data_IF_850564444192
#
_entry.id   IF_850564444192
#
_cell.length_a   1.000
_cell.length_b   1.000
_cell.length_c   1.000
_cell.angle_alpha   90.00
_cell.angle_beta   90.00
_cell.angle_gamma   90.00
#
_symmetry.space_group_name_H-M   'P 1'
#
loop_
_entity.id
_entity.type
_entity.pdbx_description
1 polymer ?
#
# COMPACT_ATOMS: atom_id res chain seq x y z
N UNK A 1 -24.38 -18.22 -19.13
CA UNK A 1 -23.61 -18.85 -18.15
C UNK A 1 -23.76 -19.29 -17.01
N UNK A 2 -23.26 -20.04 -16.45
CA UNK A 2 -24.25 -20.90 -15.41
C UNK A 2 -23.35 -20.50 -14.00
N UNK A 3 -23.88 -20.06 -13.44
CA UNK A 3 -23.22 -19.36 -11.97
C UNK A 3 -22.35 -21.20 -11.28
N UNK A 4 -21.07 -20.94 -10.85
CA UNK A 4 -19.79 -22.17 -10.61
C UNK A 4 -19.68 -22.80 -12.01
N UNK A 5 -19.76 -22.71 -13.23
CA UNK A 5 -19.17 -23.57 -13.95
C UNK A 5 -18.21 -22.32 -14.98
N UNK A 6 -16.95 -22.87 -14.49
CA UNK A 6 -15.80 -22.10 -15.27
C UNK A 6 -15.42 -22.56 -16.90
N UNK A 7 -16.23 -23.74 -17.86
CA UNK A 7 -15.75 -24.61 -18.59
C UNK A 7 -16.02 -23.66 -20.14
N UNK A 8 -17.02 -22.67 -19.72
CA UNK A 8 -17.03 -21.78 -20.88
C UNK A 8 -15.94 -20.62 -21.04
N UNK A 9 -15.86 -20.12 -19.55
CA UNK A 9 -14.98 -19.17 -19.26
C UNK A 9 -13.31 -20.08 -20.15
N UNK A 10 -12.54 -21.28 -19.61
CA UNK A 10 -11.67 -21.67 -20.08
C UNK A 10 -11.69 -21.95 -21.78
N UNK A 11 -13.00 -22.46 -21.66
CA UNK A 11 -12.60 -22.59 -23.32
C UNK A 11 -12.24 -21.22 -24.57
N UNK A 12 -12.49 -20.18 -23.71
CA UNK A 12 -12.19 -18.63 -24.70
C UNK A 12 -11.23 -18.06 -24.01
N UNK A 13 -10.54 -18.78 -23.07
CA UNK A 13 -9.02 -17.80 -22.57
C UNK A 13 -8.30 -17.97 -23.26
N UNK A 14 -7.65 -19.05 -24.13
CA UNK A 14 -7.09 -18.78 -25.28
C UNK A 14 -6.85 -18.33 -26.29
N UNK A 15 -8.76 -17.68 -26.61
CA UNK A 15 -8.84 -17.45 -27.90
C UNK A 15 -9.43 -16.29 -28.05
N UNK A 16 -9.10 -15.13 -26.72
CA UNK A 16 -10.05 -14.27 -26.63
C UNK A 16 -10.77 -13.23 -27.79
N UNK A 17 -12.05 -12.94 -28.02
CA UNK A 17 -12.41 -12.46 -29.11
C UNK A 17 -12.73 -10.49 -28.36
N UNK A 18 -12.12 -9.65 -28.86
CA UNK A 18 -12.49 -8.77 -28.71
C UNK A 18 -12.47 -7.18 -29.58
N UNK A 19 -12.92 -5.98 -29.70
CA UNK A 19 -13.26 -5.12 -30.54
C UNK A 19 -12.39 -4.08 -30.19
N UNK A 20 -11.17 -4.39 -30.03
CA UNK A 20 -9.98 -3.12 -29.23
C UNK A 20 -9.78 -3.16 -30.37
N UNK A 21 -8.06 -2.15 -30.91
CA UNK A 21 -7.57 -1.32 -31.80
C UNK A 21 -6.37 -2.82 -31.74
N UNK A 22 -6.30 -3.85 -30.82
CA UNK A 22 -5.74 -4.84 -31.21
C UNK A 22 -6.03 -6.10 -30.70
N UNK A 23 -6.08 -7.25 -31.52
CA UNK A 23 -6.37 -8.82 -31.70
C UNK A 23 -5.19 -9.75 -30.91
N UNK A 24 -5.56 -10.57 -30.16
CA UNK A 24 -4.56 -11.45 -29.59
C UNK A 24 -3.96 -12.40 -30.83
N UNK A 25 -2.45 -12.33 -30.28
CA UNK A 25 -2.04 -13.52 -31.26
C UNK A 25 -2.10 -14.50 -30.85
N UNK A 26 -0.89 -14.16 -29.59
CA UNK A 26 -0.42 -16.00 -28.61
C UNK A 26 -0.04 -15.03 -27.22
N UNK A 27 0.01 -15.94 -26.23
CA UNK A 27 0.86 -16.25 -24.87
C UNK A 27 2.53 -16.94 -25.55
N UNK A 28 3.02 -16.12 -25.24
CA UNK A 28 4.37 -17.41 -24.79
C UNK A 28 4.99 -16.49 -24.07
N UNK A 29 6.11 -17.44 -23.24
CA UNK A 29 7.25 -17.15 -22.08
C UNK A 29 7.00 -16.35 -21.36
N UNK A 30 5.49 -15.43 -20.76
CA UNK A 30 5.51 -14.54 -20.07
C UNK A 30 4.92 -13.52 -20.93
N UNK A 31 4.94 -13.56 -22.51
CA UNK A 31 4.55 -12.45 -23.72
C UNK A 31 3.60 -12.58 -24.40
N UNK A 32 2.45 -11.79 -23.73
CA UNK A 32 1.27 -11.55 -24.99
C UNK A 32 1.24 -11.00 -26.01
N UNK A 33 1.63 -11.42 -26.99
CA UNK A 33 1.42 -11.06 -28.53
C UNK A 33 0.70 -10.35 -29.05
N UNK A 34 0.54 -8.86 -29.42
CA UNK A 34 -1.29 -9.05 -30.23
C UNK A 34 -0.82 -7.69 -31.19
N UNK A 35 -1.66 -8.04 -32.24
CA UNK A 35 -0.99 -7.65 -33.87
C UNK A 35 -2.83 -6.65 -33.81
N UNK A 36 -2.48 -5.46 -34.96
CA UNK A 36 -3.45 -4.19 -35.49
C UNK A 36 -4.70 -5.01 -35.72
N UNK A 37 -5.47 -4.76 -34.99
CA UNK A 37 -6.86 -5.02 -35.30
C UNK A 37 -7.29 -4.17 -37.19
N UNK A 38 -7.41 -4.34 -38.15
CA UNK A 38 -7.47 -3.55 -39.56
C UNK A 38 -9.27 -3.38 -39.65
N UNK A 39 -9.64 -3.90 -38.67
CA UNK A 39 -11.71 -3.37 -38.68
C UNK A 39 -11.80 -2.47 -37.45
N UNK A 40 -10.37 -1.94 -36.79
CA UNK A 40 -11.00 -1.40 -35.14
C UNK A 40 -11.67 -0.04 -36.00
N UNK A 41 -12.70 0.50 -35.12
CA UNK A 41 -13.81 1.75 -35.58
C UNK A 41 -13.03 2.83 -35.65
N UNK A 42 -12.19 2.75 -35.37
CA UNK A 42 -10.95 4.30 -35.29
C UNK A 42 -10.05 3.94 -35.97
N UNK A 43 -10.20 3.13 -37.30
CA UNK A 43 -8.91 2.78 -38.25
C UNK A 43 -7.64 1.96 -36.92
N UNK A 44 -7.46 1.28 -38.27
CA UNK A 44 -5.87 0.32 -37.87
C UNK A 44 -4.70 1.19 -37.18
N UNK A 45 -4.33 0.63 -36.35
CA UNK A 45 -3.13 1.07 -35.74
C UNK A 45 -1.68 1.30 -36.32
N UNK A 46 -1.00 2.15 -35.89
CA UNK A 46 0.07 2.63 -36.78
C UNK A 46 0.75 1.26 -36.52
N UNK A 47 1.14 0.95 -35.76
CA UNK A 47 2.49 0.05 -34.87
C UNK A 47 1.40 -1.27 -35.07
N UNK A 48 1.91 -2.21 -36.05
CA UNK A 48 1.24 -3.51 -36.18
C UNK A 48 1.42 -4.56 -35.16
N UNK A 49 2.40 -4.92 -34.48
CA UNK A 49 2.72 -5.30 -33.38
C UNK A 49 2.90 -4.65 -31.98
N UNK A 50 2.29 -5.50 -30.98
CA UNK A 50 2.07 -5.06 -29.64
C UNK A 50 2.38 -6.07 -28.99
N UNK A 51 3.70 -5.93 -27.85
CA UNK A 51 4.47 -7.06 -26.79
C UNK A 51 3.83 -6.60 -25.70
N UNK A 52 3.12 -7.61 -24.57
CA UNK A 52 3.21 -7.12 -23.41
C UNK A 52 4.15 -7.98 -22.94
N UNK A 53 5.41 -7.92 -21.52
CA UNK A 53 5.77 -9.09 -20.92
C UNK A 53 5.62 -8.51 -19.58
N UNK A 54 5.67 -9.58 -19.48
CA UNK A 54 5.50 -9.55 -17.30
C UNK A 54 6.98 -9.37 -17.43
N UNK A 55 6.93 -8.36 -15.96
CA UNK A 55 8.37 -7.62 -15.87
C UNK A 55 8.37 -7.44 -14.25
N UNK A 56 9.32 -8.02 -13.69
CA UNK A 56 9.63 -7.66 -12.33
C UNK A 56 9.62 -5.96 -11.90
N UNK A 57 9.70 -5.43 -11.18
CA UNK A 57 9.40 -4.19 -10.88
C UNK A 57 11.10 -3.58 -10.90
N UNK A 58 12.25 -4.46 -10.53
CA UNK A 58 13.20 -4.08 -10.44
C UNK A 58 13.89 -3.82 -12.08
N UNK A 59 13.55 -4.80 -12.78
CA UNK A 59 14.07 -4.97 -14.28
C UNK A 59 13.23 -3.82 -15.19
N UNK A 60 12.32 -3.33 -14.50
CA UNK A 60 11.51 -2.46 -15.05
C UNK A 60 12.20 -0.70 -15.98
N UNK A 61 12.55 -0.27 -14.82
CA UNK A 61 13.60 0.87 -15.55
C UNK A 61 14.93 0.18 -16.30
N UNK A 62 15.44 -0.62 -15.54
CA UNK A 62 17.07 -1.08 -16.51
C UNK A 62 16.97 -1.72 -17.55
N UNK A 63 15.40 -2.48 -18.41
CA UNK A 63 14.76 -2.93 -19.26
C UNK A 63 14.84 -2.23 -20.42
N UNK A 64 14.26 -0.87 -19.85
CA UNK A 64 13.84 0.65 -20.65
C UNK A 64 15.40 1.12 -21.12
N UNK A 65 16.55 1.38 -20.37
CA UNK A 65 17.58 1.82 -20.25
C UNK A 65 18.47 0.99 -21.53
N UNK A 66 18.46 -0.81 -21.68
CA UNK A 66 18.81 -1.18 -22.16
C UNK A 66 17.85 -1.50 -23.62
N UNK A 67 16.86 -1.13 -23.56
CA UNK A 67 15.97 -0.78 -25.16
C UNK A 67 15.11 -2.30 -24.86
N UNK A 68 15.44 -3.01 -24.37
CA UNK A 68 14.56 -4.08 -23.98
C UNK A 68 12.89 -3.71 -24.11
N UNK A 69 12.60 -3.15 -23.65
CA UNK A 69 11.09 -2.73 -23.09
C UNK A 69 11.42 -1.03 -23.61
N UNK A 70 10.18 -0.52 -24.72
CA UNK A 70 10.09 1.05 -25.34
C UNK A 70 9.26 1.83 -23.60
N UNK A 71 8.09 1.11 -23.90
CA UNK A 71 7.65 1.17 -22.55
C UNK A 71 7.55 0.85 -21.04
N UNK A 72 7.12 1.55 -20.20
CA UNK A 72 7.18 0.61 -18.34
C UNK A 72 6.69 1.69 -17.41
N UNK A 73 5.95 0.76 -16.63
CA UNK A 73 4.98 1.54 -15.28
C UNK A 73 5.88 1.18 -13.93
N UNK A 74 7.43 1.90 -14.00
CA UNK A 74 7.87 1.65 -12.43
C UNK A 74 6.64 2.22 -11.65
N UNK A 75 7.18 1.64 -10.30
CA UNK A 75 6.47 2.55 -9.02
C UNK A 75 7.21 3.78 -8.52
N UNK A 76 6.76 4.63 -8.44
CA UNK A 76 7.37 5.80 -7.62
C UNK A 76 8.45 5.92 -6.54
N UNK A 77 9.37 6.15 -6.40
CA UNK A 77 10.46 5.80 -5.02
C UNK A 77 11.91 7.08 -5.15
N UNK A 78 11.80 7.79 -4.45
CA UNK A 78 13.51 8.20 -4.48
C UNK A 78 14.58 7.60 -5.14
N UNK A 79 14.63 6.27 -4.33
CA UNK A 79 15.35 5.59 -5.03
C UNK A 79 15.35 5.10 -7.04
N UNK A 80 13.93 4.85 -7.18
CA UNK A 80 13.92 5.34 -9.12
C UNK A 80 14.04 6.51 -9.25
N UNK A 81 14.22 7.27 -8.64
CA UNK A 81 13.94 8.98 -9.45
C UNK A 81 15.19 9.08 -9.28
N UNK A 82 16.32 8.44 -8.63
CA UNK A 82 17.36 8.60 -8.41
C UNK A 82 17.86 7.90 -9.41
N UNK A 83 17.81 7.04 -9.30
CA UNK A 83 18.15 5.47 -10.69
C UNK A 83 17.93 5.98 -12.41
N UNK A 84 17.14 6.74 -12.94
CA UNK A 84 16.16 7.44 -13.98
C UNK A 84 17.32 8.83 -14.13
N UNK A 85 17.10 9.73 -13.19
CA UNK A 85 18.17 11.05 -13.33
C UNK A 85 19.71 10.36 -13.76
N UNK A 86 20.27 9.75 -13.12
CA UNK A 86 21.51 8.71 -13.13
C UNK A 86 21.39 8.55 -14.79
N UNK A 87 20.42 7.38 -14.87
CA UNK A 87 20.51 7.53 -16.82
C UNK A 87 20.60 8.29 -17.29
N UNK A 88 19.88 9.52 -16.76
CA UNK A 88 19.35 10.66 -17.87
C UNK A 88 21.10 11.47 -17.61
N UNK A 89 21.69 11.10 -17.23
CA UNK A 89 22.99 11.75 -17.22
C UNK A 89 23.74 12.52 -15.49
N UNK A 90 22.52 12.56 -14.64
CA UNK A 90 22.66 12.67 -13.06
C UNK A 90 22.02 14.41 -12.89
N UNK A 91 21.46 14.86 -13.88
CA UNK A 91 20.57 16.00 -13.78
C UNK A 91 19.35 15.60 -12.19
N UNK A 92 18.70 16.70 -11.69
CA UNK A 92 17.14 16.27 -11.07
C UNK A 92 16.67 16.13 -12.19
N UNK A 93 16.10 16.24 -13.01
CA UNK A 93 14.98 16.46 -14.20
C UNK A 93 15.07 14.57 -14.17
N UNK A 94 13.58 14.24 -13.97
CA UNK A 94 13.65 12.62 -14.57
C UNK A 94 13.43 12.43 -16.22
N UNK A 95 13.29 13.98 -16.51
CA UNK A 95 12.92 13.79 -18.21
C UNK A 95 14.30 14.08 -18.90
N UNK A 96 14.82 13.15 -19.72
CA UNK A 96 16.04 13.17 -20.40
C UNK A 96 16.20 12.43 -21.85
N UNK A 97 17.48 12.30 -21.98
CA UNK A 97 17.98 11.56 -23.15
C UNK A 97 17.62 10.69 -23.32
N UNK A 98 17.49 9.46 -22.56
CA UNK A 98 17.44 8.47 -22.42
C UNK A 98 16.01 7.75 -22.05
N UNK A 99 15.44 7.94 -20.95
CA UNK A 99 14.26 7.70 -20.51
C UNK A 99 13.45 9.79 -20.28
N UNK A 100 12.16 9.26 -20.78
CA UNK A 100 11.23 10.36 -20.62
C UNK A 100 10.20 9.91 -20.02
N UNK A 101 9.91 10.42 -19.08
CA UNK A 101 9.10 10.21 -17.63
C UNK A 101 7.86 10.86 -17.96
N UNK A 102 6.58 10.10 -17.06
CA UNK A 102 5.50 10.83 -16.87
C UNK A 102 4.79 10.64 -15.90
N UNK A 103 4.57 10.90 -14.58
CA UNK A 103 4.28 11.26 -13.28
C UNK A 103 2.87 11.31 -13.54
N UNK A 104 1.90 10.66 -12.92
CA UNK A 104 0.25 10.27 -12.86
C UNK A 104 0.18 10.09 -11.23
N UNK A 105 -1.18 11.05 -11.27
CA UNK A 105 -1.19 10.64 -10.01
C UNK A 105 -2.17 9.40 -9.62
N UNK A 106 -1.79 8.76 -8.48
CA UNK A 106 -2.25 7.30 -7.98
C UNK A 106 -3.48 7.37 -7.83
N UNK A 107 -4.40 7.35 -8.11
CA UNK A 107 -6.25 7.59 -8.23
C UNK A 107 -6.56 5.90 -6.88
N UNK A 108 -5.96 6.48 -5.73
CA UNK A 108 -5.81 5.52 -4.80
C UNK A 108 -5.57 5.88 -3.52
N UNK A 109 -4.65 5.13 -2.72
CA UNK A 109 -4.01 5.00 -1.40
C UNK A 109 -4.28 3.59 -0.82
N UNK A 110 -2.38 4.00 -0.10
CA UNK A 110 -2.84 2.51 0.52
C UNK A 110 -2.61 2.64 2.09
N UNK A 111 -3.05 1.53 2.67
CA UNK A 111 -3.51 1.24 4.10
C UNK A 111 -2.73 -0.02 4.93
N UNK A 112 -2.68 0.33 6.05
CA UNK A 112 -2.40 -0.97 7.11
C UNK A 112 -3.44 -1.18 7.68
N UNK A 113 -3.98 -2.64 7.52
CA UNK A 113 -5.34 -3.26 8.37
C UNK A 113 -4.85 -3.94 9.44
N UNK A 114 -5.53 -3.94 10.40
CA UNK A 114 -5.53 -5.21 11.68
C UNK A 114 -6.97 -5.80 11.40
N UNK A 115 -7.21 -7.17 11.20
CA UNK A 115 -8.23 -8.39 11.39
C UNK A 115 -9.06 -7.99 12.79
N UNK A 116 -10.35 -7.74 12.20
CA UNK A 116 -10.90 -7.37 13.56
C UNK A 116 -10.86 -8.92 14.78
N UNK A 117 -11.07 -9.99 13.67
CA UNK A 117 -11.21 -10.97 14.07
C UNK A 117 -9.98 -11.96 14.82
N UNK A 118 -9.25 -11.33 14.55
CA UNK A 118 -7.77 -11.91 14.87
C UNK A 118 -6.80 -11.11 15.56
N UNK A 119 -7.29 -9.80 15.96
CA UNK A 119 -6.76 -8.86 16.68
C UNK A 119 -7.90 -8.18 17.89
N UNK A 120 -8.32 -9.17 18.49
CA UNK A 120 -9.24 -8.80 19.71
C UNK A 120 -8.89 -9.33 21.03
N UNK A 121 -9.82 -9.07 21.97
CA UNK A 121 -9.72 -9.22 23.22
C UNK A 121 -11.32 -10.01 23.26
N UNK A 122 -11.04 -11.38 24.19
CA UNK A 122 -12.14 -12.28 24.27
C UNK A 122 -12.30 -12.82 23.14
N UNK A 123 -14.04 -13.01 22.63
CA UNK A 123 -14.21 -13.30 21.52
C UNK A 123 -14.99 -12.68 20.49
N UNK A 124 -15.51 -11.26 21.16
CA UNK A 124 -16.09 -10.36 20.55
C UNK A 124 -15.20 -9.33 19.97
N UNK A 125 -15.27 -9.41 18.77
CA UNK A 125 -14.08 -8.09 17.86
C UNK A 125 -14.81 -7.02 17.61
N UNK A 126 -16.12 -6.57 17.98
CA UNK A 126 -16.93 -5.20 18.09
C UNK A 126 -16.44 -4.96 19.57
N UNK A 127 -16.43 -5.29 20.83
CA UNK A 127 -16.56 -4.94 22.25
C UNK A 127 -15.35 -3.72 22.29
N UNK A 128 -15.78 -2.89 23.09
CA UNK A 128 -14.64 -1.69 23.37
C UNK A 128 -13.02 -2.41 23.66
N UNK A 129 -13.01 -3.07 23.96
CA UNK A 129 -11.34 -3.78 24.43
C UNK A 129 -11.01 -4.35 23.33
N UNK A 130 -11.70 -4.64 22.66
CA UNK A 130 -11.15 -5.08 21.21
C UNK A 130 -10.47 -4.07 20.40
N UNK A 131 -11.80 -3.31 19.66
CA UNK A 131 -11.76 -1.73 19.41
C UNK A 131 -10.15 -0.92 20.24
N UNK A 132 -9.63 -0.99 21.27
CA UNK A 132 -9.11 -0.59 21.85
C UNK A 132 -7.26 -1.21 21.81
N UNK A 133 -7.31 -2.44 21.78
CA UNK A 133 -6.52 -3.32 21.51
C UNK A 133 -6.19 -2.29 20.00
N UNK A 134 -6.53 -2.71 19.19
CA UNK A 134 -6.40 -2.40 17.92
C UNK A 134 -5.76 -0.67 17.50
N UNK A 135 -6.81 -0.01 18.56
CA UNK A 135 -6.64 1.35 18.80
C UNK A 135 -5.01 1.64 19.29
N UNK A 136 -4.51 0.72 20.70
CA UNK A 136 -3.13 1.36 20.75
C UNK A 136 -2.55 0.74 19.84
N UNK A 137 -2.19 -0.42 18.72
CA UNK A 137 -0.95 -0.59 18.04
C UNK A 137 -1.92 0.28 17.00
N UNK A 138 -2.75 0.78 16.55
CA UNK A 138 -2.80 1.88 15.55
C UNK A 138 -2.26 3.27 15.74
N UNK A 139 -2.48 3.67 16.84
CA UNK A 139 -1.89 4.98 17.24
C UNK A 139 -0.39 5.30 17.21
N UNK A 140 0.53 4.19 17.74
CA UNK A 140 1.67 4.24 17.46
C UNK A 140 2.22 4.07 15.65
N UNK A 141 1.02 2.93 15.23
CA UNK A 141 1.89 3.22 13.88
C UNK A 141 1.67 4.64 13.12
N UNK A 142 -0.10 5.29 13.62
CA UNK A 142 -0.06 6.30 12.80
C UNK A 142 1.31 7.44 12.67
N UNK A 143 1.24 7.72 14.40
CA UNK A 143 2.42 8.46 14.30
C UNK A 143 3.70 8.70 13.56
N UNK A 144 4.58 7.51 13.34
CA UNK A 144 5.34 7.14 12.32
C UNK A 144 4.86 7.39 10.39
N UNK A 145 3.37 7.66 10.06
CA UNK A 145 3.22 7.79 8.66
C UNK A 145 4.36 8.54 8.21
N UNK A 146 4.23 9.92 8.81
CA UNK A 146 4.83 11.35 7.65
C UNK A 146 6.14 10.82 7.79
N UNK A 147 7.11 10.10 8.96
CA UNK A 147 8.44 10.01 8.47
C UNK A 147 8.66 8.93 7.50
N UNK A 148 8.06 7.86 7.67
CA UNK A 148 7.99 6.75 6.48
C UNK A 148 7.83 6.95 4.95
N UNK A 149 6.29 7.57 5.18
CA UNK A 149 6.27 8.10 3.44
C UNK A 149 7.38 9.24 2.73
N UNK A 150 7.67 10.06 3.97
CA UNK A 150 8.63 10.88 3.32
C UNK A 150 9.65 10.64 3.08
N UNK A 151 10.45 9.62 3.74
CA UNK A 151 11.71 8.81 3.32
C UNK A 151 11.85 8.00 1.92
N UNK A 152 10.11 7.74 1.44
CA UNK A 152 10.08 6.74 0.70
C UNK A 152 9.89 7.60 -0.70
N UNK A 153 8.54 8.39 -0.68
CA UNK A 153 8.81 9.24 -1.70
C UNK A 153 8.90 10.36 -2.06
N UNK A 154 9.60 11.08 -0.98
CA UNK A 154 9.84 12.67 -0.64
C UNK A 154 8.75 13.22 -0.34
N UNK A 155 8.39 14.42 -1.50
CA UNK A 155 7.46 15.06 -1.45
C UNK A 155 5.94 15.03 -2.33
N UNK A 156 6.37 13.61 -3.07
CA UNK A 156 5.49 13.17 -4.24
C UNK A 156 4.21 12.17 -3.70
N UNK A 157 4.38 12.05 -2.42
CA UNK A 157 3.30 11.36 -1.44
C UNK A 157 2.55 12.27 -0.42
N UNK A 158 1.73 11.73 -0.26
CA UNK A 158 0.66 12.31 1.29
C UNK A 158 0.09 11.43 2.05
N UNK A 159 0.39 11.73 3.48
CA UNK A 159 -0.45 10.70 4.45
C UNK A 159 -1.77 11.45 4.86
N UNK A 160 -3.08 10.00 4.50
CA UNK A 160 -4.39 10.89 4.77
C UNK A 160 -4.75 10.37 5.04
N UNK A 161 -5.97 10.50 5.64
CA UNK A 161 -6.59 10.31 7.07
C UNK A 161 -7.98 10.15 7.53
N UNK A 162 -8.71 9.87 6.21
CA UNK A 162 -9.36 9.37 5.74
C UNK A 162 -9.41 8.53 4.44
N UNK A 163 -10.48 7.43 4.20
CA UNK A 163 -10.21 6.41 3.01
C UNK A 163 -10.73 6.71 1.92
N UNK A 164 -10.53 7.79 1.53
CA UNK A 164 -10.34 8.75 0.54
C UNK A 164 -9.08 9.24 -0.26
N UNK A 165 -9.24 8.76 -1.66
CA UNK A 165 -7.69 9.35 -2.06
C UNK A 165 -7.93 10.93 -2.14
N UNK A 166 -6.86 11.80 -1.84
CA UNK A 166 -6.72 13.01 -2.27
C UNK A 166 -6.79 13.53 -3.81
N UNK A 167 -6.65 12.69 -4.67
CA UNK A 167 -7.29 13.02 -6.06
C UNK A 167 -8.94 13.02 -6.30
N UNK A 168 -9.67 12.64 -5.04
CA UNK A 168 -11.08 12.89 -5.17
C UNK A 168 -11.49 14.11 -4.75
N UNK A 169 -12.56 14.86 -5.39
CA UNK A 169 -13.08 16.15 -5.13
C UNK A 169 -13.60 15.62 -4.19
N UNK A 170 -14.09 14.50 -3.69
CA UNK A 170 -14.96 14.20 -2.01
C UNK A 170 -13.65 14.05 -0.90
N UNK A 171 -12.79 14.35 -1.38
CA UNK A 171 -11.45 13.70 -0.40
C UNK A 171 -11.45 15.72 0.79
N UNK A 172 -11.31 14.71 2.21
CA UNK A 172 -11.54 16.34 3.10
C UNK A 172 -10.00 16.43 3.18
N UNK A 173 -10.24 18.15 3.43
CA UNK A 173 -8.85 19.11 3.44
C UNK A 173 -9.05 19.51 4.87
N UNK A 174 -7.83 19.75 5.14
CA UNK A 174 -7.61 20.22 6.52
C UNK A 174 -8.25 21.01 6.79
N UNK A 175 -8.11 22.06 6.12
CA UNK A 175 -9.29 23.27 6.15
C UNK A 175 -10.92 23.27 6.57
N UNK A 176 -11.50 21.95 6.23
CA UNK A 176 -12.63 21.30 6.28
C UNK A 176 -13.33 21.17 7.90
N UNK A 177 -14.03 22.16 8.26
CA UNK A 177 -15.06 22.44 9.14
C UNK A 177 -15.11 20.25 9.80
N UNK A 178 -14.90 19.78 11.09
CA UNK A 178 -14.69 18.41 11.76
C UNK A 178 -13.44 17.99 11.25
N UNK A 179 -12.49 18.53 10.31
CA UNK A 179 -11.55 17.43 10.00
C UNK A 179 -11.05 16.93 11.17
N UNK A 180 -10.41 15.57 11.20
CA UNK A 180 -9.44 14.99 12.18
C UNK A 180 -8.55 13.85 11.81
N UNK A 181 -7.87 14.02 12.81
CA UNK A 181 -5.75 13.89 12.38
C UNK A 181 -6.47 11.81 12.66
N UNK A 182 -6.22 11.04 11.84
CA UNK A 182 -6.79 9.29 12.19
C UNK A 182 -5.77 9.13 13.46
N UNK A 183 -6.15 8.72 14.22
CA UNK A 183 -5.24 7.90 15.61
C UNK A 183 -4.77 8.80 16.84
N UNK A 184 -5.42 10.77 16.11
CA UNK A 184 -4.65 12.01 17.61
C UNK A 184 -5.92 12.15 18.54
N UNK A 185 -6.20 11.04 19.20
CA UNK A 185 -6.64 10.95 20.39
C UNK A 185 -6.26 10.44 21.13
N UNK A 186 -6.43 10.21 22.73
CA UNK A 186 -5.98 8.83 23.65
C UNK A 186 -7.90 8.24 23.72
N UNK A 187 -7.49 7.52 24.98
CA UNK A 187 -8.53 6.38 25.45
C UNK A 187 -10.02 7.43 25.65
N UNK A 188 -9.32 8.81 26.19
CA UNK A 188 -10.93 9.57 27.14
C UNK A 188 -10.71 10.92 25.75
N UNK A 189 -10.92 10.61 24.99
CA UNK A 189 -10.80 11.31 23.57
C UNK A 189 -10.16 13.14 23.37
N UNK A 190 -9.11 12.79 24.18
CA UNK A 190 -8.30 14.33 24.32
C UNK A 190 -7.29 13.89 22.97
N UNK A 191 -6.73 15.07 22.48
CA UNK A 191 -5.42 15.67 21.50
C UNK A 191 -4.59 15.18 21.91
N UNK A 192 -3.76 14.07 21.35
CA UNK A 192 -2.41 13.45 21.65
C UNK A 192 -0.69 14.23 20.91
N UNK A 193 -1.27 14.92 19.98
CA UNK A 193 -0.64 15.62 19.21
C UNK A 193 -0.79 16.71 18.26
N UNK A 194 -0.32 17.74 18.51
CA UNK A 194 -0.71 18.81 16.86
C UNK A 194 0.03 18.62 15.81
N UNK A 195 0.13 19.72 14.12
CA UNK A 195 0.65 19.65 13.22
C UNK A 195 2.09 19.98 13.36
N UNK A 196 2.29 20.68 15.04
CA UNK A 196 3.29 21.95 14.97
C UNK A 196 4.60 20.90 16.17
N UNK A 197 4.06 19.69 16.37
CA UNK A 197 4.78 18.98 17.31
C UNK A 197 5.97 18.27 16.75
N UNK A 198 7.06 18.67 17.11
CA UNK A 198 8.47 17.36 16.85
C UNK A 198 7.94 15.85 16.86
N UNK A 199 8.75 15.05 16.01
CA UNK A 199 8.93 14.11 15.57
C UNK A 199 8.84 13.38 17.15
N UNK A 200 9.78 13.46 17.70
CA UNK A 200 10.37 12.43 18.95
C UNK A 200 9.19 13.25 20.03
N UNK A 201 8.60 13.95 20.02
CA UNK A 201 7.57 14.57 21.10
C UNK A 201 6.23 13.88 20.35
N UNK A 202 5.81 14.20 19.34
CA UNK A 202 4.81 13.15 19.07
C UNK A 202 4.70 11.59 19.17
N UNK A 203 5.94 11.03 18.59
CA UNK A 203 5.94 9.44 19.10
C UNK A 203 6.04 9.56 20.70
N UNK A 204 6.84 10.19 21.39
CA UNK A 204 6.25 9.62 23.02
C UNK A 204 5.09 10.15 23.46
N UNK A 205 3.96 10.66 22.80
CA UNK A 205 2.63 11.08 23.34
C UNK A 205 1.79 10.13 22.70
N UNK A 206 2.38 9.27 21.31
CA UNK A 206 1.72 8.30 20.84
C UNK A 206 1.47 7.05 21.40
N UNK A 207 2.94 7.03 21.93
CA UNK A 207 3.25 5.70 22.88
C UNK A 207 2.91 5.65 24.34
N UNK A 208 2.44 7.16 24.80
CA UNK A 208 1.88 6.60 26.29
C UNK A 208 -0.05 6.83 25.60
N UNK A 209 -0.27 7.64 24.93
CA UNK A 209 -1.87 7.16 24.11
C UNK A 209 -2.22 5.84 24.28
N UNK A 210 -0.95 4.76 23.54
CA UNK A 210 -1.23 3.54 23.47
C UNK A 210 -1.32 2.45 24.77
N UNK A 211 -0.81 3.22 25.91
CA UNK A 211 -0.26 2.12 27.35
C UNK A 211 -1.89 2.67 27.42
N UNK A 212 -2.63 3.74 27.44
CA UNK A 212 -3.71 3.92 27.98
C UNK A 212 -4.89 2.86 26.86
N UNK A 213 -4.50 3.10 26.14
CA UNK A 213 -5.80 1.80 25.29
C UNK A 213 -5.21 0.39 25.39
N UNK A 214 -3.94 0.35 25.82
CA UNK A 214 -3.85 -1.26 26.42
C UNK A 214 -4.51 -1.39 27.85
N UNK A 215 -4.73 -0.67 28.35
CA UNK A 215 -5.46 -0.87 29.86
C UNK A 215 -6.79 -0.94 29.52
N UNK A 216 -7.27 0.03 28.97
CA UNK A 216 -8.29 -0.06 28.81
C UNK A 216 -9.12 -0.84 27.30
N UNK A 217 -8.10 -2.03 26.64
CA UNK A 217 -8.47 -3.29 26.12
C UNK A 217 -8.11 -4.14 27.34
N UNK A 218 -7.61 -4.13 28.69
CA UNK A 218 -7.82 -5.29 29.70
C UNK A 218 -6.45 -5.64 29.57
N UNK A 219 -5.35 -5.39 29.12
CA UNK A 219 -3.81 -5.33 29.45
C UNK A 219 -3.53 -4.63 30.85
N UNK A 220 -2.63 -5.80 31.54
CA UNK A 220 -2.21 -5.22 32.64
C UNK A 220 -1.02 -4.27 32.00
N UNK A 221 -0.66 -2.84 32.85
CA UNK A 221 0.03 -2.25 32.46
C UNK A 221 1.09 -1.72 34.06
N UNK A 222 2.10 -1.93 33.75
CA UNK A 222 3.06 -1.14 35.26
C UNK A 222 4.06 -0.61 35.16
N UNK A 223 4.16 0.69 35.61
CA UNK A 223 5.66 1.22 35.14
C UNK A 223 6.01 1.75 33.35
N UNK A 224 4.87 1.93 32.94
CA UNK A 224 4.61 2.14 31.79
C UNK A 224 5.22 1.36 30.66
N UNK A 225 4.79 0.18 30.98
CA UNK A 225 5.33 -1.28 30.27
C UNK A 225 3.94 -1.87 30.09
N UNK A 226 3.54 -2.77 29.14
CA UNK A 226 2.43 -4.17 29.12
C UNK A 226 3.31 -4.98 29.53
N UNK A 227 2.55 -5.89 30.64
CA UNK A 227 3.39 -6.91 31.19
C UNK A 227 2.79 -8.11 31.04
N UNK A 228 1.49 -8.26 31.05
CA UNK A 228 0.53 -9.24 30.91
C UNK A 228 -0.41 -9.18 29.82
N UNK A 229 -1.08 -10.09 28.90
CA UNK A 229 -2.16 -9.42 28.06
C UNK A 229 -3.67 -10.42 28.60
N UNK A 230 -4.72 -9.75 28.69
CA UNK A 230 -6.19 -10.15 29.21
C UNK A 230 -6.42 -11.63 28.19
N UNK A 231 -7.36 -12.39 29.12
CA UNK A 231 -7.80 -13.81 27.96
C UNK A 231 -8.12 -13.36 26.75
N UNK A 232 -7.54 -14.16 25.78
CA UNK A 232 -8.49 -14.20 24.47
C UNK A 232 -7.27 -12.77 23.61
N UNK A 233 -6.29 -12.75 24.19
CA UNK A 233 -5.59 -11.48 23.64
C UNK A 233 -3.98 -12.05 23.40
N UNK A 234 -3.54 -11.23 22.98
CA UNK A 234 -1.78 -11.04 22.73
C UNK A 234 -1.05 -10.68 22.91
N UNK A 235 0.93 -10.57 23.71
CA UNK A 235 1.70 -9.83 23.47
C UNK A 235 2.08 -8.98 22.36
N UNK A 236 2.11 -10.02 21.35
CA UNK A 236 2.33 -10.38 20.23
C UNK A 236 1.57 -10.39 18.95
N UNK A 237 1.55 -9.44 17.66
CA UNK A 237 0.91 -9.41 16.50
C UNK A 237 1.60 -9.42 15.36
N UNK A 238 1.30 -10.02 13.89
CA UNK A 238 2.11 -10.05 13.03
C UNK A 238 1.56 -8.81 11.97
N UNK A 239 1.99 -7.80 11.36
CA UNK A 239 1.62 -7.45 9.89
C UNK A 239 2.41 -7.74 8.74
N UNK A 240 1.29 -8.40 7.87
CA UNK A 240 2.20 -8.71 6.78
C UNK A 240 2.54 -7.64 5.51
N UNK A 241 3.58 -7.65 4.75
CA UNK A 241 3.62 -6.63 3.46
C UNK A 241 4.15 -7.64 2.70
N UNK A 242 3.21 -7.19 1.17
CA UNK A 242 3.76 -8.31 -0.03
C UNK A 242 4.77 -7.49 -1.00
N UNK A 243 6.08 -7.39 -0.63
CA UNK A 243 6.92 -6.19 -1.08
C UNK A 243 8.61 -7.09 -1.76
N UNK A 244 8.54 -8.12 -1.66
CA UNK A 244 9.39 -9.28 -2.31
C UNK A 244 10.65 -9.38 -1.38
N UNK A 245 10.34 -9.53 0.15
CA UNK A 245 10.88 -9.33 1.44
C UNK A 245 12.41 -8.76 1.29
N UNK A 246 12.72 -7.83 0.64
CA UNK A 246 13.81 -7.05 0.82
C UNK A 246 13.28 -5.66 1.23
N UNK A 247 12.19 -5.37 1.90
CA UNK A 247 11.73 -3.78 2.21
C UNK A 247 11.54 -2.70 1.98
N UNK A 248 11.68 -3.19 0.42
CA UNK A 248 11.23 -2.10 -0.55
C UNK A 248 9.75 -1.89 -0.40
N UNK A 249 9.15 -1.37 0.45
CA UNK A 249 8.18 -0.67 0.11
C UNK A 249 7.48 0.44 1.18
N UNK A 250 6.68 1.38 1.10
CA UNK A 250 6.96 2.74 1.98
C UNK A 250 5.75 2.32 3.32
N UNK A 251 5.39 1.16 3.42
CA UNK A 251 4.78 0.97 4.98
C UNK A 251 6.10 0.38 5.31
N UNK A 252 7.33 -0.29 5.02
CA UNK A 252 7.96 -1.25 5.73
C UNK A 252 8.85 -0.10 7.05
N UNK A 253 9.49 0.79 6.69
CA UNK A 253 9.93 1.48 7.42
C UNK A 253 9.02 2.69 8.93
N UNK A 254 7.82 2.35 8.18
CA UNK A 254 6.51 3.11 9.46
C UNK A 254 6.29 2.07 10.06
N UNK A 255 6.32 1.08 9.44
CA UNK A 255 5.81 -0.61 10.41
C UNK A 255 6.88 -0.87 11.17
N UNK A 256 8.29 -0.61 11.05
CA UNK A 256 9.60 -1.39 11.76
C UNK A 256 9.93 -0.45 12.93
N UNK A 257 9.28 0.76 12.43
CA UNK A 257 9.37 2.03 13.28
C UNK A 257 8.75 2.15 14.60
N UNK A 258 7.29 1.57 14.12
CA UNK A 258 6.48 1.71 15.09
C UNK A 258 6.58 0.38 15.67
N UNK A 259 7.20 -1.01 15.35
CA UNK A 259 7.42 -2.18 16.06
C UNK A 259 8.88 -1.76 16.66
N UNK A 260 9.54 -1.27 16.71
CA UNK A 260 10.57 -0.88 17.57
C UNK A 260 10.10 0.14 18.74
N UNK A 261 8.87 0.88 18.32
CA UNK A 261 8.76 1.83 19.51
C UNK A 261 7.38 0.95 20.39
N UNK A 262 6.69 0.09 20.05
CA UNK A 262 6.02 -0.85 20.87
C UNK A 262 7.04 -1.73 21.49
N UNK A 263 7.81 -1.93 21.33
CA UNK A 263 8.77 -3.15 22.04
C UNK A 263 9.70 -2.17 23.22
N UNK A 264 9.24 -1.27 23.22
CA UNK A 264 10.16 -0.29 24.37
C UNK A 264 9.29 -0.24 25.38
N UNK A 265 7.73 -0.49 25.15
CA UNK A 265 6.95 -0.79 26.40
C UNK A 265 6.17 -2.00 26.26
N UNK A 266 7.08 -3.31 26.03
CA UNK A 266 7.02 -4.35 26.14
C UNK A 266 5.90 -5.19 25.08
N UNK A 267 5.15 -4.46 24.46
CA UNK A 267 4.64 -5.34 23.42
C UNK A 267 5.28 -5.12 21.74
N UNK A 268 4.81 -6.68 20.88
CA UNK A 268 5.84 -6.93 19.62
C UNK A 268 5.04 -6.70 18.88
N UNK A 269 5.46 -6.30 17.75
CA UNK A 269 4.82 -6.36 16.79
C UNK A 269 5.79 -6.94 15.58
N UNK A 270 5.27 -7.83 14.83
CA UNK A 270 6.14 -8.36 14.03
C UNK A 270 5.82 -7.77 12.30
N UNK A 271 7.03 -7.59 12.06
CA UNK A 271 7.37 -6.65 10.25
C UNK A 271 7.31 -8.27 9.68
N UNK A 272 6.58 -8.93 8.84
CA UNK A 272 6.97 -9.74 7.84
C UNK A 272 7.03 -9.27 6.57
N UNK A 273 7.86 -8.99 6.06
CA UNK A 273 7.87 -8.97 4.57
C UNK A 273 8.02 -10.46 3.77
N UNK A 274 7.01 -10.44 3.07
CA UNK A 274 6.59 -11.75 2.03
C UNK A 274 7.21 -11.33 0.70
N UNK A 275 7.97 -12.34 0.21
CA UNK A 275 8.71 -12.93 -1.25
C UNK A 275 7.51 -12.34 -1.82
N UNK A 276 6.51 -13.28 -1.96
CA UNK A 276 5.52 -12.97 -3.03
C UNK A 276 4.20 -12.24 -2.55
N UNK A 277 3.84 -11.30 -3.40
CA UNK A 277 2.20 -10.68 -2.93
C UNK A 277 0.92 -11.96 -3.12
N UNK A 278 1.49 -12.64 -3.60
CA UNK A 278 0.29 -14.02 -3.57
C UNK A 278 0.05 -14.72 -2.50
N UNK A 279 0.78 -14.77 -1.51
CA UNK A 279 1.52 -14.98 -0.41
C UNK A 279 0.48 -13.90 0.77
N UNK A 280 0.78 -12.99 0.79
CA UNK A 280 -0.08 -12.11 1.35
C UNK A 280 -1.54 -11.76 0.75
N UNK A 281 -1.94 -12.21 -0.35
CA UNK A 281 -3.23 -12.25 -0.37
C UNK A 281 -4.25 -13.40 -0.07
N UNK A 282 -3.41 -14.35 -0.19
CA UNK A 282 -4.17 -15.80 0.20
C UNK A 282 -4.04 -15.57 1.77
N UNK A 283 -3.46 -14.95 2.51
CA UNK A 283 -3.39 -15.15 4.19
C UNK A 283 -4.53 -13.69 4.58
N UNK A 284 -5.37 -12.96 3.79
CA UNK A 284 -6.35 -11.99 4.53
C UNK A 284 -7.49 -12.78 4.08
N UNK A 285 -7.42 -13.48 2.49
CA UNK A 285 -8.74 -13.83 1.67
C UNK A 285 -9.22 -15.28 2.64
N UNK A 286 -8.16 -16.09 3.28
CA UNK A 286 -8.59 -17.24 3.87
C UNK A 286 -8.63 -16.67 5.75
N UNK A 287 -8.77 -15.61 5.63
CA UNK A 287 -9.02 -15.15 7.28
C UNK A 287 -8.32 -15.48 8.60
N UNK A 288 -6.81 -15.71 8.00
CA UNK A 288 -5.51 -16.36 8.83
C UNK A 288 -4.74 -14.57 9.11
N UNK A 289 -4.94 -13.59 8.15
CA UNK A 289 -3.97 -12.74 8.34
C UNK A 289 -4.37 -11.94 9.85
N UNK A 290 -3.13 -11.82 10.82
CA UNK A 290 -3.56 -10.66 11.54
C UNK A 290 -3.64 -9.08 11.24
N UNK A 291 -2.46 -8.86 10.49
CA UNK A 291 -2.78 -7.29 10.12
C UNK A 291 -1.64 -7.35 9.06
N UNK A 292 -1.97 -6.43 7.70
CA UNK A 292 -1.73 -6.66 5.83
C UNK A 292 -1.31 -4.87 5.31
N UNK A 293 -0.78 -4.94 5.05
CA UNK A 293 -0.29 -4.02 3.76
C UNK A 293 -1.26 -3.76 2.52
N UNK A 294 -1.79 -3.08 2.06
CA UNK A 294 -2.10 -3.58 0.91
C UNK A 294 -2.94 -1.85 0.19
N UNK A 295 -2.95 -1.68 -1.31
CA UNK A 295 -3.97 -0.71 -1.90
C UNK A 295 -5.17 -0.72 -2.05
N UNK A 296 -5.71 0.44 -1.79
CA UNK A 296 -7.25 0.52 -2.63
C UNK A 296 -6.86 1.58 -3.60
N UNK A 297 -7.61 0.93 -4.85
CA UNK A 297 -7.36 1.91 -6.18
C UNK A 297 -9.06 2.32 -6.95
N UNK A 298 -9.26 3.02 -7.04
CA UNK A 298 -10.69 3.43 -8.15
C UNK A 298 -10.41 3.37 -9.50
N UNK A 299 -11.20 2.65 -9.71
CA UNK A 299 -11.99 1.86 -11.52
C UNK A 299 -12.21 3.44 -12.07
N UNK A 300 -11.55 4.42 -12.48
CA UNK A 300 -11.79 5.65 -13.25
C UNK A 300 -11.05 4.64 -14.50
N UNK A 301 -11.45 4.95 -15.97
CA UNK A 301 -10.88 4.18 -17.14
C UNK A 301 -10.61 5.72 -17.87
N UNK A 302 -9.00 6.45 -18.04
CA UNK A 302 -8.92 7.12 -18.75
C UNK A 302 -7.52 7.09 -19.13
N UNK A 303 -7.67 6.32 -20.69
CA UNK A 303 -6.85 6.15 -21.85
C UNK A 303 -7.28 7.52 -22.45
N UNK A 304 -6.05 8.80 -21.74
CA UNK A 304 -5.75 9.80 -22.72
C UNK A 304 -4.96 9.51 -23.33
N UNK A 305 -5.35 9.13 -24.69
CA UNK A 305 -3.66 9.10 -25.83
C UNK A 305 -3.90 10.67 -26.67
N UNK A 306 -2.62 11.14 -25.98
CA UNK A 306 -2.45 12.42 -26.81
C UNK A 306 -2.26 11.83 -27.84
N UNK A 307 -2.96 11.74 -29.16
CA UNK A 307 -2.35 12.21 -30.73
C UNK A 307 -1.33 13.02 -31.03
#
# INVERSE_FOLDING_TARGET
>A
FKKGDLSKVRSVTGNPLGAGAYTFNKYSDGVIYLDANPSYYQGEPAAKHVNMKETQEADKITGVQAGTIDISDPSYSLEAANQIATINGGNSDLDGSVITTRLMDFRGYGYIALSANNVKVGDDPASEESKNLRKAIMTVIAAYRDEGINSYYGDTASVINYPISNTSWAAPSVTDDGYKIAYSTDVDGNEIYTSDMSGDTKYAAALQAALGYFEAAGYTVENGQVTAAPAGAKMEYTVNIGASGNGDHPSFQVLTNAAAALKTIGFTLTVNDLANASDLYSSYQSGVAEGWVAAWQSIGVNYTFNI
#
